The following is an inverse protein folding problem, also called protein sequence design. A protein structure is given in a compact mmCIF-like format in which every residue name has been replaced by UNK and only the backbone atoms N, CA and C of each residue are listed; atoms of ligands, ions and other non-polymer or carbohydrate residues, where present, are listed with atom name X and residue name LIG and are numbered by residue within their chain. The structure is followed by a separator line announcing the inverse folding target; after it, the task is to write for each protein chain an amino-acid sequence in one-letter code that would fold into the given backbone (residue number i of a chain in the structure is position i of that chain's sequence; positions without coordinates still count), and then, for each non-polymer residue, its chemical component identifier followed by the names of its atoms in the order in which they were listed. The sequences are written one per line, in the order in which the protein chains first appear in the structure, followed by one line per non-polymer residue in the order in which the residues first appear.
data_IF_581294629502
#
_entry.id   IF_581294629502
#
_cell.length_a   1.000
_cell.length_b   1.000
_cell.length_c   1.000
_cell.angle_alpha   90.00
_cell.angle_beta   90.00
_cell.angle_gamma   90.00
#
_symmetry.space_group_name_H-M   'P 1'
#
loop_
_entity.id
_entity.type
_entity.pdbx_description
1 polymer ?
#
# COMPACT_ATOMS: atom_id res chain seq x y z
N UNK A 1 24.81 3.02 -1.70
CA UNK A 1 23.35 4.18 -2.16
C UNK A 1 22.96 2.40 -3.17
N UNK A 2 22.13 1.77 -2.51
CA UNK A 2 21.65 0.91 -3.75
C UNK A 2 20.57 -0.25 -2.73
N UNK A 3 20.05 0.37 -1.57
CA UNK A 3 18.69 -0.27 -0.83
C UNK A 3 16.76 0.48 -0.90
N UNK A 4 17.23 1.85 -1.99
CA UNK A 4 16.34 2.40 -2.00
C UNK A 4 14.99 1.87 -3.11
N UNK A 5 15.62 0.92 -4.20
CA UNK A 5 14.83 0.25 -5.05
C UNK A 5 13.83 -0.96 -4.79
N UNK A 6 14.51 -1.37 -3.47
CA UNK A 6 13.77 -2.96 -3.31
C UNK A 6 12.31 -2.39 -2.92
N UNK A 7 12.11 -1.91 -2.24
CA UNK A 7 10.69 -1.32 -1.01
C UNK A 7 9.74 -0.70 -2.27
N UNK A 8 10.25 -0.12 -3.07
CA UNK A 8 8.85 0.47 -4.13
C UNK A 8 9.02 -0.70 -4.87
N UNK A 9 9.79 -1.90 -5.38
CA UNK A 9 9.50 -3.00 -6.41
C UNK A 9 8.73 -4.18 -5.76
N UNK A 10 8.88 -3.93 -4.68
CA UNK A 10 7.28 -5.43 -3.92
C UNK A 10 6.33 -5.24 -4.29
N UNK A 11 5.51 -3.45 -4.39
CA UNK A 11 4.36 -3.08 -4.23
C UNK A 11 3.65 -2.53 -6.29
N UNK A 12 4.44 -3.22 -6.97
CA UNK A 12 4.34 -2.74 -8.68
C UNK A 12 4.83 -4.17 -9.03
N UNK A 13 4.57 -5.49 -9.28
CA UNK A 13 4.10 -6.72 -9.63
C UNK A 13 2.88 -7.02 -10.32
N UNK A 14 2.74 -6.91 -11.15
CA UNK A 14 1.11 -7.12 -11.33
C UNK A 14 0.52 -8.47 -11.29
N UNK A 15 -0.37 -8.73 -10.86
CA UNK A 15 -1.57 -9.99 -10.75
C UNK A 15 -1.68 -10.81 -11.61
N UNK A 16 -0.57 -11.28 -12.42
CA UNK A 16 -0.63 -11.98 -13.68
C UNK A 16 0.66 -12.95 -14.26
N UNK A 17 1.50 -12.77 -13.19
CA UNK A 17 2.99 -13.79 -13.79
C UNK A 17 3.08 -14.93 -12.77
N UNK A 18 2.70 -15.15 -11.73
CA UNK A 18 2.32 -16.33 -11.18
C UNK A 18 1.67 -17.31 -10.97
N UNK A 19 0.92 -17.72 -12.45
CA UNK A 19 0.11 -18.72 -12.90
C UNK A 19 1.12 -19.72 -13.37
N UNK A 20 1.54 -20.91 -12.53
CA UNK A 20 1.97 -22.18 -13.67
C UNK A 20 1.49 -22.82 -14.50
N UNK A 21 2.44 -22.33 -15.98
CA UNK A 21 1.42 -23.23 -16.98
C UNK A 21 1.76 -24.52 -17.45
N UNK A 22 0.51 -25.03 -17.07
CA UNK A 22 0.86 -26.56 -17.70
C UNK A 22 1.32 -26.95 -18.97
N UNK A 23 1.82 -28.17 -18.55
CA UNK A 23 2.94 -28.93 -20.38
C UNK A 23 1.50 -28.28 -21.64
N UNK A 24 0.12 -28.80 -20.94
CA UNK A 24 -0.76 -28.83 -22.08
C UNK A 24 -0.86 -27.12 -22.59
N UNK A 25 -0.65 -26.22 -21.67
CA UNK A 25 -0.81 -24.61 -22.53
C UNK A 25 0.73 -24.25 -23.24
N UNK A 26 1.44 -25.26 -22.52
CA UNK A 26 3.27 -24.74 -23.61
C UNK A 26 2.86 -25.53 -24.80
N UNK A 27 2.99 -24.71 -25.61
CA UNK A 27 3.49 -25.08 -27.54
C UNK A 27 5.08 -25.97 -27.45
N UNK A 28 4.45 -27.47 -27.91
CA UNK A 28 6.13 -27.99 -28.43
C UNK A 28 7.23 -27.55 -29.13
N UNK A 29 8.71 -27.87 -29.41
CA UNK A 29 8.98 -26.65 -29.98
C UNK A 29 9.40 -27.63 -31.68
N UNK A 30 8.22 -27.07 -32.15
CA UNK A 30 7.86 -27.90 -33.91
C UNK A 30 7.85 -27.03 -34.81
N UNK A 31 8.12 -27.22 -36.09
CA UNK A 31 8.30 -26.27 -36.84
C UNK A 31 7.46 -25.06 -37.58
N UNK A 32 6.22 -25.47 -37.27
CA UNK A 32 4.85 -24.82 -37.66
C UNK A 32 4.40 -24.05 -36.26
N UNK A 33 5.18 -24.37 -35.07
CA UNK A 33 5.49 -23.19 -34.08
C UNK A 33 5.89 -22.12 -33.87
N UNK A 34 6.93 -22.50 -34.49
CA UNK A 34 8.00 -21.58 -34.35
C UNK A 34 7.46 -20.47 -35.42
N UNK A 35 6.64 -20.91 -37.18
CA UNK A 35 6.47 -20.21 -37.94
C UNK A 35 5.34 -19.50 -37.85
N UNK A 36 4.34 -20.08 -36.74
CA UNK A 36 3.18 -19.16 -36.08
C UNK A 36 4.17 -18.08 -34.97
N UNK A 37 5.02 -18.20 -34.33
CA UNK A 37 5.89 -17.38 -33.71
C UNK A 37 6.40 -16.35 -34.17
N UNK A 38 6.73 -16.32 -35.33
CA UNK A 38 7.16 -15.44 -36.49
C UNK A 38 6.06 -14.61 -37.10
N UNK A 39 5.07 -14.82 -37.57
CA UNK A 39 3.80 -14.53 -38.24
C UNK A 39 3.17 -13.23 -36.81
N UNK A 40 3.07 -13.73 -35.44
CA UNK A 40 2.70 -13.10 -34.54
C UNK A 40 3.40 -11.96 -34.41
N UNK A 41 5.28 -11.86 -34.07
CA UNK A 41 6.20 -11.13 -34.10
C UNK A 41 6.07 -10.41 -35.37
N UNK A 42 5.90 -10.48 -36.35
CA UNK A 42 5.55 -9.84 -38.10
C UNK A 42 4.49 -8.66 -37.51
N UNK A 43 3.47 -9.42 -37.14
CA UNK A 43 1.72 -8.50 -36.93
C UNK A 43 2.30 -7.61 -35.94
N UNK A 44 3.46 -7.64 -35.11
CA UNK A 44 3.14 -6.82 -33.79
C UNK A 44 4.50 -6.26 -33.62
N UNK A 45 5.20 -5.42 -34.89
CA UNK A 45 6.14 -4.43 -34.26
C UNK A 45 6.36 -3.41 -33.03
N UNK A 46 7.11 -3.93 -32.68
CA UNK A 46 7.23 -3.16 -31.25
C UNK A 46 7.05 -1.69 -31.15
N UNK A 47 6.16 -0.79 -30.74
CA UNK A 47 6.38 1.15 -30.59
C UNK A 47 7.21 1.28 -29.83
N UNK A 48 8.72 1.83 -30.66
CA UNK A 48 9.17 2.97 -30.19
C UNK A 48 8.55 4.01 -29.81
N UNK A 49 8.60 4.53 -28.70
CA UNK A 49 7.95 5.92 -28.56
C UNK A 49 8.81 7.21 -28.87
N UNK A 50 7.73 8.32 -29.91
CA UNK A 50 7.91 9.25 -30.29
C UNK A 50 7.01 9.98 -30.45
N UNK A 51 6.78 11.26 -29.96
CA UNK A 51 5.78 12.60 -29.72
C UNK A 51 6.09 13.82 -30.53
N UNK A 52 4.74 14.30 -31.31
CA UNK A 52 3.97 14.43 -31.32
C UNK A 52 3.16 14.93 -32.98
N UNK A 53 1.79 15.05 -33.28
CA UNK A 53 0.95 16.31 -33.95
C UNK A 53 0.15 15.57 -34.57
N UNK A 54 -1.11 15.89 -34.25
CA UNK A 54 -2.70 16.04 -34.54
C UNK A 54 -3.21 15.88 -36.23
N UNK A 55 -3.95 15.42 -37.00
CA UNK A 55 -4.92 15.69 -37.99
C UNK A 55 -6.12 14.03 -38.11
N UNK A 56 -7.19 14.91 -38.52
CA UNK A 56 -8.50 14.19 -38.41
C UNK A 56 -8.72 13.09 -39.76
N UNK A 57 -10.01 12.27 -39.03
CA UNK A 57 -11.32 11.83 -40.45
C UNK A 57 -10.85 10.19 -40.58
N UNK A 58 -11.56 9.36 -41.00
CA UNK A 58 -12.94 9.14 -41.00
C UNK A 58 -13.56 7.66 -41.28
N UNK A 59 -14.29 7.48 -40.69
CA UNK A 59 -15.07 6.27 -41.05
C UNK A 59 -14.58 4.56 -40.38
N UNK A 60 -15.47 3.51 -40.06
CA UNK A 60 -16.82 3.56 -39.43
C UNK A 60 -16.92 2.02 -39.63
N UNK A 61 -18.35 1.79 -38.76
CA UNK A 61 -19.24 0.58 -37.98
C UNK A 61 -18.60 -0.92 -38.22
N UNK A 62 -19.19 -1.50 -37.17
CA UNK A 62 -18.60 -2.30 -36.67
C UNK A 62 -19.49 -3.12 -35.41
N UNK A 63 -20.72 -3.61 -35.54
CA UNK A 63 -21.29 -3.78 -34.25
C UNK A 63 -21.10 -5.23 -33.56
N UNK A 64 -20.96 -5.29 -32.12
CA UNK A 64 -20.62 -6.19 -31.29
C UNK A 64 -20.79 -6.21 -29.82
N UNK A 65 -22.04 -6.37 -29.37
CA UNK A 65 -22.26 -6.14 -28.19
C UNK A 65 -21.52 -7.43 -27.37
N UNK A 66 -20.79 -7.29 -26.13
CA UNK A 66 -20.24 -8.19 -25.04
C UNK A 66 -19.68 -6.99 -24.04
N UNK A 67 -20.78 -6.45 -23.58
CA UNK A 67 -19.79 -5.68 -22.45
C UNK A 67 -20.19 -6.43 -20.94
N UNK A 68 -18.65 -6.48 -20.23
CA UNK A 68 -18.24 -6.78 -18.83
C UNK A 68 -17.33 -7.38 -18.72
N UNK A 69 -16.42 -6.43 -19.00
CA UNK A 69 -15.11 -6.76 -18.42
C UNK A 69 -13.55 -5.90 -18.31
N UNK A 70 -13.58 -5.04 -19.70
CA UNK A 70 -13.29 -4.16 -20.08
C UNK A 70 -12.74 -2.94 -19.17
N UNK A 71 -13.49 -2.34 -19.08
CA UNK A 71 -13.98 -0.85 -18.60
C UNK A 71 -13.48 -0.49 -17.15
N UNK A 72 -13.03 -1.79 -16.21
CA UNK A 72 -12.48 -1.49 -15.31
C UNK A 72 -11.00 -1.54 -15.20
N UNK A 73 -10.52 -1.59 -16.25
CA UNK A 73 -8.99 -1.73 -16.36
C UNK A 73 -8.46 -0.46 -17.53
N UNK A 74 -9.28 0.24 -17.85
CA UNK A 74 -9.23 1.27 -18.82
C UNK A 74 -9.48 2.55 -17.27
N UNK A 75 -9.93 1.97 -16.65
CA UNK A 75 -10.27 3.48 -15.46
C UNK A 75 -9.12 3.19 -14.73
N UNK A 76 -8.57 2.62 -14.09
CA UNK A 76 -7.26 2.05 -13.59
C UNK A 76 -5.93 2.88 -14.30
N UNK A 77 -5.69 3.49 -15.59
CA UNK A 77 -5.10 3.71 -16.22
C UNK A 77 -5.35 5.82 -16.07
N UNK A 78 -6.66 5.89 -15.98
CA UNK A 78 -6.74 7.23 -15.74
C UNK A 78 -7.14 8.20 -14.45
N UNK A 79 -6.80 7.17 -13.28
CA UNK A 79 -7.30 7.65 -12.07
C UNK A 79 -5.84 8.62 -11.96
N UNK A 80 -5.84 9.50 -11.23
CA UNK A 80 -4.65 10.32 -10.36
C UNK A 80 -3.59 9.62 -9.53
N UNK A 81 -2.62 8.97 -10.05
CA UNK A 81 -1.28 8.71 -9.43
C UNK A 81 -0.89 9.35 -7.79
N UNK A 82 -1.76 9.23 -7.01
CA UNK A 82 -1.52 10.55 -5.44
C UNK A 82 -0.62 9.89 -4.78
N UNK A 83 0.65 10.28 -4.99
CA UNK A 83 2.06 10.45 -3.99
C UNK A 83 1.89 11.21 -2.92
N UNK A 84 2.10 10.31 -1.98
CA UNK A 84 2.44 11.05 -0.71
C UNK A 84 3.72 11.05 -0.15
N UNK A 85 4.49 12.14 -0.53
CA UNK A 85 5.99 12.18 -0.05
C UNK A 85 6.40 11.68 1.22
N UNK A 86 6.73 10.65 1.64
CA UNK A 86 7.26 10.05 3.04
C UNK A 86 8.67 10.74 2.89
N UNK A 87 8.89 11.51 4.47
CA UNK A 87 10.52 11.98 4.65
C UNK A 87 10.95 10.50 4.86
N UNK A 88 12.25 11.19 4.37
CA UNK A 88 13.78 9.49 4.42
C UNK A 88 13.91 9.89 5.45
N UNK A 89 13.93 10.32 6.91
CA UNK A 89 13.88 9.54 8.09
C UNK A 89 13.17 8.43 8.38
N UNK A 90 11.75 8.57 7.89
CA UNK A 90 10.74 7.40 8.40
C UNK A 90 10.44 6.34 7.11
N UNK A 91 11.23 6.63 5.92
CA UNK A 91 11.88 5.66 5.54
C UNK A 91 12.44 4.58 6.08
N UNK A 92 13.86 5.51 6.41
CA UNK A 92 14.93 4.65 7.24
C UNK A 92 14.11 3.49 8.38
N UNK A 93 13.19 4.10 8.82
CA UNK A 93 12.76 3.25 10.32
C UNK A 93 11.79 2.55 9.60
N UNK A 94 11.44 2.53 8.63
CA UNK A 94 10.29 1.28 7.84
C UNK A 94 11.33 0.32 7.24
N UNK A 95 12.44 1.02 6.39
CA UNK A 95 13.66 0.10 6.58
C UNK A 95 14.11 -1.17 7.24
N UNK A 96 14.35 -0.37 8.59
CA UNK A 96 15.15 -1.06 9.68
C UNK A 96 13.87 -1.93 10.89
N UNK A 97 12.59 -1.85 10.33
CA UNK A 97 11.43 -2.18 11.03
C UNK A 97 11.35 -3.44 10.35
N UNK A 98 11.03 -3.59 8.66
CA UNK A 98 11.42 -4.79 7.75
C UNK A 98 12.51 -5.55 8.08
N UNK A 99 13.55 -5.37 8.31
CA UNK A 99 14.96 -5.86 8.70
C UNK A 99 14.68 -6.74 9.94
N UNK A 100 14.49 -6.24 11.04
CA UNK A 100 13.78 -6.87 12.24
C UNK A 100 12.95 -7.51 12.52
N UNK A 101 11.46 -7.31 12.00
CA UNK A 101 10.37 -8.32 11.58
C UNK A 101 11.20 -9.54 10.61
N UNK A 102 11.58 -9.52 9.77
CA UNK A 102 11.60 -10.69 8.67
C UNK A 102 12.95 -11.47 8.98
N UNK A 103 14.27 -10.62 9.07
CA UNK A 103 15.39 -11.61 9.24
C UNK A 103 15.69 -11.12 10.81
N UNK A 104 15.50 -10.35 11.61
CA UNK A 104 15.89 -10.45 13.17
C UNK A 104 14.91 -11.43 13.74
N UNK A 105 13.62 -12.11 13.24
CA UNK A 105 12.52 -12.64 14.00
C UNK A 105 11.81 -11.78 14.77
N UNK A 106 12.13 -10.38 15.25
CA UNK A 106 11.09 -9.34 16.51
C UNK A 106 9.93 -9.14 16.30
N UNK A 107 9.18 -8.94 17.15
CA UNK A 107 7.90 -8.74 17.05
C UNK A 107 8.04 -7.44 17.99
N UNK A 108 6.89 -6.62 17.56
CA UNK A 108 5.98 -5.26 17.86
C UNK A 108 5.51 -5.69 19.42
N UNK A 109 5.73 -5.54 20.91
CA UNK A 109 5.61 -5.85 21.97
C UNK A 109 3.79 -5.09 21.79
N UNK A 110 2.52 -5.87 22.15
CA UNK A 110 1.21 -5.51 22.04
C UNK A 110 0.53 -5.61 23.34
N UNK A 111 -0.06 -4.84 24.03
CA UNK A 111 -0.81 -3.82 23.32
C UNK A 111 0.29 -2.69 23.48
N UNK A 112 0.30 -2.05 22.12
CA UNK A 112 1.22 -0.70 22.15
C UNK A 112 1.27 0.99 22.86
N UNK A 113 1.82 1.44 23.43
CA UNK A 113 1.87 2.77 24.40
C UNK A 113 2.61 3.87 23.96
N UNK A 114 2.06 4.64 23.31
CA UNK A 114 0.80 5.13 22.18
C UNK A 114 0.36 4.40 21.31
N UNK A 115 -0.69 3.89 21.50
CA UNK A 115 -1.26 3.23 20.83
C UNK A 115 -2.07 4.73 19.38
N UNK A 116 -2.27 4.16 18.53
CA UNK A 116 -2.90 4.67 17.34
C UNK A 116 -4.22 6.09 17.08
N UNK A 117 -4.97 5.52 18.59
CA UNK A 117 -6.05 6.58 19.00
C UNK A 117 -5.41 7.44 19.82
N UNK A 118 -4.22 7.22 20.62
CA UNK A 118 -3.48 8.33 21.22
C UNK A 118 -2.67 9.04 20.26
N UNK A 119 -2.11 8.18 19.79
CA UNK A 119 -1.27 8.85 18.48
C UNK A 119 -2.12 10.09 17.70
N UNK A 120 -3.53 9.65 17.08
CA UNK A 120 -4.03 10.65 16.26
C UNK A 120 -4.46 11.72 17.56
N UNK A 121 -5.17 11.33 18.44
CA UNK A 121 -5.72 12.82 19.80
C UNK A 121 -4.08 13.71 20.22
N UNK A 122 -2.87 13.29 20.54
CA UNK A 122 -1.69 13.77 20.55
C UNK A 122 -1.20 14.64 19.10
N UNK A 123 -1.78 14.21 17.71
CA UNK A 123 -1.83 15.21 16.66
C UNK A 123 -2.87 15.97 16.82
N UNK A 124 -4.06 16.23 16.94
CA UNK A 124 -5.22 16.73 16.83
C UNK A 124 -4.75 17.73 18.50
N UNK A 125 -4.13 17.50 19.73
CA UNK A 125 -4.08 18.56 20.38
C UNK A 125 -2.75 19.27 19.94
N UNK A 126 -1.71 18.62 18.96
CA UNK A 126 -0.88 20.15 18.87
C UNK A 126 -0.58 21.04 17.66
N UNK A 127 -2.55 20.53 16.80
CA UNK A 127 -2.96 21.64 16.02
C UNK A 127 -4.25 22.54 16.31
N UNK A 128 -4.95 22.30 17.95
CA UNK A 128 -5.87 22.85 18.34
C UNK A 128 -5.42 24.60 17.86
N UNK A 129 -4.13 25.13 18.39
CA UNK A 129 -3.80 26.70 18.40
C UNK A 129 -3.70 26.87 16.89
N UNK A 130 -3.52 26.24 15.83
CA UNK A 130 -3.34 27.02 14.38
C UNK A 130 -4.76 27.00 13.44
N UNK A 131 -5.65 26.17 13.78
CA UNK A 131 -6.42 25.95 12.76
C UNK A 131 -8.00 26.14 13.15
N UNK A 132 -8.09 27.07 13.19
CA UNK A 132 -9.69 27.26 13.99
C UNK A 132 -10.83 27.48 12.75
N UNK A 133 -10.68 27.56 11.52
CA UNK A 133 -11.38 27.75 9.92
C UNK A 133 -11.57 26.26 9.67
N UNK A 134 -10.72 25.09 9.60
CA UNK A 134 -11.21 23.67 9.05
C UNK A 134 -11.24 22.17 9.91
N UNK A 135 -11.33 22.48 10.84
CA UNK A 135 -11.54 21.81 11.93
C UNK A 135 -12.39 20.76 11.66
N UNK A 136 -13.42 20.96 10.77
CA UNK A 136 -14.41 19.52 10.14
C UNK A 136 -13.86 18.88 9.44
N UNK A 137 -13.12 19.10 8.57
CA UNK A 137 -12.35 18.56 7.66
C UNK A 137 -11.39 17.81 7.80
N UNK A 138 -10.43 18.42 9.06
CA UNK A 138 -9.79 17.54 10.13
C UNK A 138 -9.94 16.35 10.73
N UNK A 139 -11.16 16.33 11.54
CA UNK A 139 -11.62 15.90 11.99
C UNK A 139 -11.73 14.62 11.61
N UNK A 140 -12.78 14.90 9.71
CA UNK A 140 -13.14 14.00 9.13
C UNK A 140 -11.86 13.23 8.48
N UNK A 141 -11.21 13.90 8.63
CA UNK A 141 -9.59 12.71 7.94
C UNK A 141 -9.00 12.18 9.00
N UNK A 142 -9.00 12.30 10.39
CA UNK A 142 -8.08 11.66 11.22
C UNK A 142 -9.86 10.33 11.81
N UNK A 143 -10.64 10.72 11.76
CA UNK A 143 -12.00 9.47 11.83
C UNK A 143 -11.72 8.58 10.37
N UNK A 144 -11.64 9.14 8.96
CA UNK A 144 -10.61 8.58 7.96
C UNK A 144 -9.66 7.10 8.37
N UNK A 145 -8.53 8.14 8.71
CA UNK A 145 -7.50 7.01 8.72
C UNK A 145 -7.69 6.31 9.65
N UNK A 146 -8.30 6.51 11.12
CA UNK A 146 -8.58 5.30 12.48
C UNK A 146 -9.54 4.15 11.11
N UNK A 147 -10.61 4.87 10.46
CA UNK A 147 -11.28 3.36 10.06
C UNK A 147 -10.59 3.43 9.24
N UNK A 148 -9.43 3.14 8.21
CA UNK A 148 -8.43 2.76 7.45
C UNK A 148 -7.93 2.04 7.81
N UNK A 149 -7.00 2.60 9.24
CA UNK A 149 -6.24 1.50 9.93
C UNK A 149 -7.04 0.13 10.03
N UNK A 150 -8.23 0.31 11.09
CA UNK A 150 -8.93 -0.87 11.65
C UNK A 150 -9.26 -1.64 10.48
N UNK A 151 -9.23 -1.27 9.14
CA UNK A 151 -9.79 -2.25 8.29
C UNK A 151 -8.76 -2.85 7.45
N UNK A 152 -7.49 -2.25 7.46
CA UNK A 152 -5.87 -2.39 6.58
C UNK A 152 -5.22 -3.20 7.39
N UNK A 153 -5.22 -3.41 8.35
CA UNK A 153 -4.56 -4.01 9.40
C UNK A 153 -4.16 -5.57 8.95
N UNK A 154 -5.34 -6.16 9.73
CA UNK A 154 -5.43 -7.55 9.52
C UNK A 154 -5.40 -7.84 7.73
N UNK A 155 -5.49 -6.94 6.61
CA UNK A 155 -5.37 -7.22 5.45
C UNK A 155 -4.09 -7.00 4.97
N UNK A 156 -3.83 -5.91 4.82
CA UNK A 156 -2.39 -5.77 4.02
C UNK A 156 -1.13 -5.17 5.38
N UNK A 157 -1.15 -4.43 6.32
CA UNK A 157 -0.30 -3.81 6.83
C UNK A 157 0.75 -5.27 7.43
N UNK A 158 0.19 -6.02 7.92
CA UNK A 158 0.98 -6.92 9.21
C UNK A 158 1.91 -7.93 7.69
N UNK A 159 3.13 -7.81 8.00
CA UNK A 159 4.16 -9.13 7.54
C UNK A 159 3.70 -10.29 7.83
N UNK A 160 4.43 -11.66 7.12
CA UNK A 160 4.10 -12.77 7.43
C UNK A 160 4.31 -13.36 8.56
N UNK A 161 5.44 -12.65 9.20
CA UNK A 161 5.90 -12.91 11.09
C UNK A 161 4.66 -12.38 11.67
N UNK A 162 4.79 -11.57 11.72
CA UNK A 162 3.17 -10.93 13.02
C UNK A 162 1.65 -11.48 12.59
N UNK A 163 1.99 -12.44 11.59
CA UNK A 163 0.51 -12.71 11.70
C UNK A 163 -0.38 -13.84 12.27
N UNK A 164 0.96 -14.67 13.04
CA UNK A 164 0.04 -15.43 14.68
C UNK A 164 -0.07 -14.81 15.24
N UNK A 165 1.32 -13.43 15.87
CA UNK A 165 0.62 -12.80 16.95
C UNK A 165 -0.22 -11.61 16.80
N UNK A 166 -0.79 -11.47 15.25
CA UNK A 166 -2.04 -10.91 15.38
C UNK A 166 -4.01 -11.60 15.98
N UNK A 167 -3.29 -13.05 14.93
CA UNK A 167 -4.40 -14.04 15.68
C UNK A 167 -4.50 -14.05 17.13
N UNK A 168 -3.34 -14.34 17.99
CA UNK A 168 -3.66 -14.22 19.25
C UNK A 168 -3.88 -13.48 20.27
N UNK A 169 -3.53 -11.81 19.61
CA UNK A 169 -4.00 -10.82 20.28
C UNK A 169 -5.22 -10.65 19.91
N UNK A 170 -6.49 -10.97 19.00
CA UNK A 170 -7.92 -10.75 18.29
C UNK A 170 -8.46 -11.15 19.20
N UNK A 171 -7.91 -12.90 19.99
CA UNK A 171 -8.43 -13.93 20.54
C UNK A 171 -8.46 -13.47 22.01
N UNK A 172 -7.58 -12.68 22.29
CA UNK A 172 -7.15 -11.62 23.80
C UNK A 172 -7.77 -10.72 24.02
N UNK A 173 -7.81 -9.73 22.59
CA UNK A 173 -8.95 -8.78 22.82
C UNK A 173 -9.99 -8.68 22.18
N UNK A 174 -11.16 -9.51 22.66
CA UNK A 174 -12.11 -9.84 21.85
C UNK A 174 -13.05 -8.52 21.99
N UNK A 175 -13.38 -7.55 21.09
CA UNK A 175 -14.51 -6.45 20.88
C UNK A 175 -13.44 -4.93 21.12
N UNK A 176 -12.05 -5.01 21.37
CA UNK A 176 -11.48 -3.63 20.83
C UNK A 176 -11.13 -3.68 19.50
N UNK A 177 -10.99 -2.39 19.09
CA UNK A 177 -10.56 -2.25 17.50
C UNK A 177 -8.97 -2.42 17.53
N UNK A 178 -8.73 -2.82 16.18
CA UNK A 178 -7.08 -2.44 15.86
C UNK A 178 -6.19 -1.47 16.36
N UNK A 179 -6.92 -0.39 15.98
CA UNK A 179 -6.17 1.07 16.48
C UNK A 179 -5.95 1.35 17.87
N UNK A 180 -6.79 0.52 18.98
CA UNK A 180 -6.88 0.74 20.50
C UNK A 180 -5.56 0.00 20.89
N UNK A 181 -5.46 -0.99 20.27
CA UNK A 181 -3.84 -2.34 20.30
C UNK A 181 -2.75 -1.85 19.91
N UNK A 182 -2.28 -1.39 18.50
CA UNK A 182 -1.48 -1.28 17.40
C UNK A 182 -0.76 0.01 17.72
N UNK A 183 0.50 0.29 17.30
CA UNK A 183 1.36 2.32 17.84
C UNK A 183 1.41 2.58 16.31
N UNK A 184 2.71 3.51 16.81
CA UNK A 184 2.78 4.29 15.75
C UNK A 184 3.71 3.67 14.48
N UNK A 185 4.26 2.51 14.81
CA UNK A 185 5.16 1.01 13.23
C UNK A 185 4.28 0.77 12.74
N UNK A 186 3.02 0.42 12.81
CA UNK A 186 2.07 -0.13 11.54
C UNK A 186 1.24 1.16 11.40
N UNK A 187 0.86 2.26 12.19
CA UNK A 187 0.21 3.43 11.56
C UNK A 187 1.38 3.93 10.28
N UNK A 188 2.56 3.99 10.18
CA UNK A 188 3.38 4.17 8.96
C UNK A 188 3.19 3.73 8.05
N UNK A 189 3.19 2.31 8.04
CA UNK A 189 2.63 1.29 6.75
C UNK A 189 1.49 1.50 6.41
N UNK A 190 0.56 2.20 7.11
CA UNK A 190 -0.72 2.63 6.56
C UNK A 190 -0.73 3.91 5.59
N UNK A 191 0.54 4.69 5.75
CA UNK A 191 0.87 5.64 5.01
C UNK A 191 1.46 5.59 3.76
N UNK A 192 2.59 4.19 3.34
CA UNK A 192 3.06 3.84 1.99
C UNK A 192 1.93 3.17 1.44
N UNK A 193 0.63 3.07 2.00
CA UNK A 193 -0.06 2.25 1.84
C UNK A 193 -1.66 3.01 0.58
N UNK A 194 -1.74 4.01 1.67
CA UNK A 194 -2.52 5.22 1.22
C UNK A 194 -3.07 5.74 -0.44
N UNK A 195 -1.61 5.96 -1.14
CA UNK A 195 -1.64 5.99 -3.03
C UNK A 195 -2.26 5.06 -3.47
N UNK A 196 -2.30 3.95 -2.99
CA UNK A 196 -3.33 2.79 -3.56
C UNK A 196 -4.53 3.18 -2.94
N UNK A 197 -5.13 3.25 -1.02
CA UNK A 197 -6.43 2.97 -0.87
C UNK A 197 -7.04 4.33 -1.61
N UNK A 198 -6.47 5.91 -1.82
CA UNK A 198 -7.40 6.68 -2.50
C UNK A 198 -7.37 6.49 -3.39
N UNK A 199 -6.35 6.08 -4.42
CA UNK A 199 -6.87 5.47 -6.21
C UNK A 199 -8.53 4.68 -6.43
N UNK A 200 -8.82 4.22 -4.69
CA UNK A 200 -9.90 3.41 -5.17
C UNK A 200 -11.25 4.29 -4.69
N UNK A 201 -10.58 5.10 -4.31
CA UNK A 201 -12.01 6.29 -3.97
C UNK A 201 -12.29 7.23 -5.11
N UNK A 202 -13.59 7.74 -4.92
CA UNK A 202 -14.85 8.49 -5.61
C UNK A 202 -14.49 10.11 -5.12
N UNK A 203 -13.56 10.33 -5.36
CA UNK A 203 -12.89 11.98 -4.40
C UNK A 203 -13.00 13.02 -5.79
N UNK A 204 -13.02 14.05 -5.64
CA UNK A 204 -12.74 14.94 -6.60
C UNK A 204 -11.01 15.65 -6.45
N UNK A 205 -10.67 16.43 -7.61
CA UNK A 205 -9.11 17.10 -7.04
C UNK A 205 -8.78 17.76 -6.07
N UNK A 206 -9.88 18.56 -5.56
CA UNK A 206 -9.75 19.63 -4.96
C UNK A 206 -9.59 18.76 -2.92
N UNK A 207 -10.53 18.29 -2.69
CA UNK A 207 -10.63 16.70 -2.12
C UNK A 207 -9.55 16.34 -1.73
N UNK A 208 -9.05 15.51 -2.67
CA UNK A 208 -7.52 14.82 -2.92
C UNK A 208 -6.59 15.54 -2.82
N UNK A 209 -6.47 16.84 -3.13
CA UNK A 209 -5.47 17.70 -2.70
C UNK A 209 -5.34 18.32 -0.87
N UNK A 210 -6.20 18.69 -0.35
CA UNK A 210 -6.77 18.75 0.98
C UNK A 210 -6.63 17.42 1.93
N UNK A 211 -6.58 16.46 1.39
CA UNK A 211 -6.44 14.95 1.94
C UNK A 211 -5.11 14.95 1.93
N UNK A 212 -4.06 14.85 0.99
CA UNK A 212 -3.07 15.12 0.70
C UNK A 212 -1.86 15.78 1.43
N UNK A 213 -2.33 17.34 1.48
CA UNK A 213 -1.71 18.11 2.70
C UNK A 213 -2.09 17.38 3.73
N UNK A 214 -3.12 17.18 4.38
CA UNK A 214 -3.52 16.82 5.52
C UNK A 214 -2.07 15.32 6.32
N UNK A 215 -2.08 14.40 5.08
CA UNK A 215 -1.26 13.06 5.18
C UNK A 215 -0.03 13.89 5.22
N UNK A 216 0.41 14.68 4.51
CA UNK A 216 1.96 14.95 4.57
C UNK A 216 2.26 16.06 5.86
N UNK A 217 1.24 16.60 6.37
CA UNK A 217 1.47 17.80 7.72
C UNK A 217 1.67 16.51 8.78
N UNK A 218 0.71 15.57 8.83
CA UNK A 218 0.72 14.49 9.49
C UNK A 218 2.21 13.70 9.89
N UNK A 219 2.58 13.40 8.72
CA UNK A 219 3.79 12.73 8.47
C UNK A 219 5.18 13.18 8.79
N UNK A 220 4.87 14.94 8.48
CA UNK A 220 6.15 16.09 9.22
C UNK A 220 5.65 16.16 10.64
N UNK A 221 4.65 15.78 11.10
CA UNK A 221 4.81 16.09 12.82
C UNK A 221 5.06 14.44 13.33
N UNK A 222 4.86 13.21 12.92
CA UNK A 222 5.35 12.16 13.12
C UNK A 222 7.05 11.92 13.38
N UNK A 223 7.61 13.00 12.23
CA UNK A 223 8.74 12.75 11.57
C UNK A 223 9.72 13.74 13.03
N UNK A 224 8.91 14.73 13.73
CA UNK A 224 9.57 15.72 14.67
C UNK A 224 9.55 14.59 16.17
N UNK A 225 8.74 13.70 16.28
CA UNK A 225 7.94 13.38 17.33
C UNK A 225 8.24 11.33 16.94
N UNK A 226 9.23 11.47 16.25
CA UNK A 226 9.78 9.75 16.15
C UNK A 226 10.01 8.91 17.05
N UNK A 227 10.81 9.84 17.97
CA UNK A 227 11.41 8.51 19.10
C UNK A 227 10.67 8.79 19.95
N UNK A 228 9.09 9.37 20.10
CA UNK A 228 8.23 8.88 21.55
C UNK A 228 7.02 8.52 20.91
N UNK A 229 6.85 8.18 19.40
CA UNK A 229 6.18 7.53 18.63
C UNK A 229 6.62 6.28 18.16
N UNK A 230 7.58 6.26 18.08
CA UNK A 230 8.29 4.74 17.80
C UNK A 230 9.09 4.01 18.73
N UNK A 231 8.78 2.45 18.57
CA UNK A 231 10.06 2.11 19.09
C UNK A 231 11.20 2.13 18.72
N UNK A 232 12.18 1.71 19.45
CA UNK A 232 13.74 1.50 18.87
C UNK A 232 14.40 0.49 19.15
N UNK A 233 13.23 -1.01 20.13
CA UNK A 233 13.90 -2.10 20.39
C UNK A 233 12.84 -2.94 19.88
N UNK A 234 12.72 -3.86 19.78
CA UNK A 234 11.87 -5.04 19.49
C UNK A 234 12.06 -6.35 20.09
N UNK A 235 10.81 -7.03 20.59
CA UNK A 235 11.39 -8.07 21.38
C UNK A 235 11.48 -9.50 20.56
N UNK A 236 12.24 -10.18 21.00
CA UNK A 236 12.67 -11.32 19.91
C UNK A 236 11.34 -12.84 20.31
N UNK A 237 10.74 -13.12 19.43
CA UNK A 237 10.01 -13.79 19.10
C UNK A 237 10.79 -15.22 20.09
N UNK A 238 10.00 -15.83 20.99
CA UNK A 238 9.74 -16.94 21.53
C UNK A 238 9.91 -17.93 20.90
N UNK A 239 11.16 -18.95 21.05
CA UNK A 239 11.16 -20.30 20.26
C UNK A 239 10.18 -21.12 20.10
N UNK A 240 8.95 -21.26 20.62
CA UNK A 240 7.24 -21.60 20.40
C UNK A 240 6.65 -20.81 19.22
N UNK A 241 7.12 -19.39 19.24
CA UNK A 241 6.47 -18.62 18.31
C UNK A 241 7.02 -18.78 16.89
N UNK A 242 8.59 -19.18 17.00
CA UNK A 242 9.35 -19.06 15.70
C UNK A 242 8.69 -20.68 15.22
N UNK A 243 8.48 -21.70 16.14
CA UNK A 243 7.95 -23.00 15.21
C UNK A 243 6.67 -22.75 15.01
N UNK A 244 5.80 -22.27 15.32
CA UNK A 244 4.45 -22.39 14.73
C UNK A 244 4.45 -21.78 13.38
N UNK A 245 5.25 -20.51 13.50
CA UNK A 245 5.51 -19.72 12.15
C UNK A 245 5.82 -20.28 11.02
N UNK A 246 7.16 -21.22 10.99
CA UNK A 246 7.69 -21.78 10.37
C UNK A 246 6.73 -23.36 9.80
N UNK A 247 6.29 -23.25 10.74
CA UNK A 247 5.70 -24.70 10.28
C UNK A 247 4.25 -24.48 9.14
#
# INVERSE_FOLDING_TARGET
MKSFFAFTALCSMRPRWDEWVPESRALKWNEANLAKQASLRESYPGKKKTVPKTSSSSGGSGRGKKGTSVDREEDFTRRPEIKVPIPDSLKAQLVDEWENITKNQQLVPLPRTPNVVQILEMYRESKKDKKAKNDEIFQEVLAGIKTYFDKCLGNMLLYRFERQQYVDVRKRNVGKEDSEIYGGEHLLRLFVQFPMLIAHTQMDQDSINALRENLVDMLKWMQKNHKELLLSEYENASPAYQSIVKS
#
